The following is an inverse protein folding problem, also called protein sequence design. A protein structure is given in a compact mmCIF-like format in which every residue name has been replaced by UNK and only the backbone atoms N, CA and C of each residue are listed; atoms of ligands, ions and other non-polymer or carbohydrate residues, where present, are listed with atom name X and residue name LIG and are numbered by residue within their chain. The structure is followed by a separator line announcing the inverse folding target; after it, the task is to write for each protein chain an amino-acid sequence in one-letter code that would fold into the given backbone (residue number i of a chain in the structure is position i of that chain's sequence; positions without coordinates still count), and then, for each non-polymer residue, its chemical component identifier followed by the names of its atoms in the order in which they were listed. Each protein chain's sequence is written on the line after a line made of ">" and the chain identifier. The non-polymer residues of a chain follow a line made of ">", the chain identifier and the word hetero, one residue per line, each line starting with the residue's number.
data_IF_840038294830
#
_entry.id   IF_840038294830
#
_cell.length_a   1.000
_cell.length_b   1.000
_cell.length_c   1.000
_cell.angle_alpha   90.00
_cell.angle_beta   90.00
_cell.angle_gamma   90.00
#
_symmetry.space_group_name_H-M   'P 1'
#
loop_
_entity.id
_entity.type
_entity.pdbx_description
1 polymer ?
#
# COMPACT_ATOMS: atom_id res chain seq x y z
N UNK A 1 -22.84 -7.96 -9.64
CA UNK A 1 -21.58 -7.91 -10.28
C UNK A 1 -21.36 -6.26 -8.92
N UNK A 2 -20.66 -6.88 -7.74
CA UNK A 2 -20.64 -6.20 -6.47
C UNK A 2 -19.40 -5.10 -7.31
N UNK A 3 -19.52 -4.16 -7.05
CA UNK A 3 -19.18 -2.51 -8.01
C UNK A 3 -17.73 -2.59 -8.02
N UNK A 4 -16.88 -2.41 -9.01
CA UNK A 4 -15.37 -2.13 -8.76
C UNK A 4 -15.71 -0.66 -8.05
N UNK A 5 -16.63 0.05 -7.68
CA UNK A 5 -16.41 1.83 -7.25
C UNK A 5 -16.09 1.89 -6.09
N UNK A 6 -16.31 1.17 -4.63
CA UNK A 6 -17.20 1.51 -3.33
C UNK A 6 -15.57 2.31 -3.14
N UNK A 7 -14.19 2.49 -3.37
CA UNK A 7 -13.39 2.97 -3.29
C UNK A 7 -12.35 3.18 -4.46
N UNK A 8 -12.61 4.14 -4.93
CA UNK A 8 -11.66 4.66 -6.15
C UNK A 8 -10.80 5.11 -5.87
N UNK A 9 -9.51 5.17 -6.50
CA UNK A 9 -8.21 5.24 -6.20
C UNK A 9 -7.65 6.37 -7.17
N UNK A 10 -7.77 7.61 -7.01
CA UNK A 10 -7.28 8.60 -7.60
C UNK A 10 -6.16 9.32 -6.78
N UNK A 11 -4.76 9.09 -7.94
CA UNK A 11 -3.65 9.51 -7.17
C UNK A 11 -3.19 11.28 -7.65
N UNK A 12 -2.75 12.15 -6.86
CA UNK A 12 -2.37 13.27 -6.89
C UNK A 12 -0.94 12.88 -8.18
N UNK A 13 -0.58 13.94 -8.91
CA UNK A 13 0.24 14.09 -9.92
C UNK A 13 1.96 13.64 -8.86
N UNK A 14 2.04 14.19 -8.21
CA UNK A 14 3.33 14.22 -6.99
C UNK A 14 3.42 12.50 -6.43
N UNK A 15 2.36 12.13 -5.63
CA UNK A 15 2.66 10.43 -5.74
C UNK A 15 2.53 10.02 -6.50
N UNK A 16 1.88 9.94 -7.38
CA UNK A 16 2.30 8.97 -8.70
C UNK A 16 3.52 8.72 -9.06
N UNK A 17 4.27 10.42 -9.86
CA UNK A 17 5.67 10.11 -9.81
C UNK A 17 6.27 9.10 -8.87
N UNK A 18 5.92 9.56 -7.12
CA UNK A 18 6.93 8.77 -6.63
C UNK A 18 6.51 7.37 -6.48
N UNK A 19 5.33 6.62 -6.92
CA UNK A 19 5.17 5.75 -6.65
C UNK A 19 5.88 4.93 -8.09
N UNK A 20 6.26 5.20 -9.46
CA UNK A 20 6.93 4.92 -10.63
C UNK A 20 7.99 4.78 -10.06
N UNK A 21 9.00 5.59 -8.92
CA UNK A 21 10.28 5.77 -8.21
C UNK A 21 10.56 4.28 -7.78
N UNK A 22 9.25 4.27 -6.70
CA UNK A 22 9.44 3.24 -5.93
C UNK A 22 9.45 1.80 -6.29
N UNK A 23 8.73 1.69 -7.74
CA UNK A 23 8.45 0.65 -8.04
C UNK A 23 10.00 0.00 -9.47
N UNK A 24 10.50 1.04 -9.97
CA UNK A 24 11.64 0.95 -10.47
C UNK A 24 13.04 1.34 -10.24
N UNK A 25 13.19 1.35 -8.69
CA UNK A 25 14.76 1.87 -8.15
C UNK A 25 15.36 0.95 -7.28
N UNK A 26 14.32 -0.38 -7.02
CA UNK A 26 15.19 -1.46 -6.89
C UNK A 26 15.34 -1.27 -5.38
N UNK A 27 15.37 -0.62 -4.64
CA UNK A 27 15.95 -0.63 -2.80
C UNK A 27 14.47 -0.65 -2.10
N UNK A 28 13.80 -0.55 -2.56
CA UNK A 28 12.41 -1.04 -1.68
C UNK A 28 11.72 -2.66 -1.54
N UNK A 29 11.38 -2.22 -0.04
CA UNK A 29 10.86 -4.29 -0.06
C UNK A 29 9.56 -4.63 -1.30
N UNK A 30 9.63 -6.01 -1.23
CA UNK A 30 9.06 -6.63 -2.24
C UNK A 30 7.15 -6.26 -2.10
N UNK A 31 7.32 -6.02 -1.03
CA UNK A 31 5.46 -6.01 -0.14
C UNK A 31 5.11 -3.95 -1.10
N UNK A 32 6.58 -3.18 -0.58
CA UNK A 32 6.23 -1.76 -0.90
C UNK A 32 5.94 -1.88 -2.16
N UNK A 33 7.13 -2.40 -3.17
CA UNK A 33 6.92 -2.52 -4.45
C UNK A 33 5.27 -2.94 -5.16
N UNK A 34 5.05 -4.18 -4.56
CA UNK A 34 3.86 -4.87 -4.99
C UNK A 34 2.59 -3.78 -4.90
N UNK A 35 2.00 -3.22 -3.06
CA UNK A 35 1.59 -2.45 -3.14
C UNK A 35 1.21 -0.99 -4.09
N UNK A 36 2.31 -0.42 -4.33
CA UNK A 36 3.12 0.75 -5.79
C UNK A 36 2.01 0.82 -6.72
N UNK A 37 2.46 -0.84 -7.24
CA UNK A 37 1.77 -1.09 -8.64
C UNK A 37 0.65 -1.43 -8.74
N UNK A 38 -0.20 -2.32 -7.60
CA UNK A 38 -1.53 -2.23 -7.61
C UNK A 38 -2.13 -0.93 -7.32
N UNK A 39 -1.44 0.08 -6.66
CA UNK A 39 -2.26 2.01 -6.24
C UNK A 39 -1.84 2.75 -8.01
N UNK A 40 -0.72 2.09 -8.93
CA UNK A 40 -0.71 2.59 -9.91
C UNK A 40 -2.06 1.89 -10.91
N UNK A 41 -2.05 0.57 -10.77
CA UNK A 41 -2.77 0.09 -11.79
C UNK A 41 -4.34 0.27 -11.51
N UNK A 42 -4.78 0.67 -10.22
CA UNK A 42 -5.95 0.87 -9.66
C UNK A 42 -6.43 2.80 -9.72
N UNK A 43 -5.33 3.69 -10.52
CA UNK A 43 -5.57 5.12 -10.61
C UNK A 43 -6.37 5.49 -11.27
N UNK A 44 -7.29 6.19 -11.20
CA UNK A 44 -8.28 6.59 -11.94
C UNK A 44 -8.04 7.83 -12.46
N UNK A 45 -7.09 8.87 -11.52
CA UNK A 45 -6.63 10.04 -12.24
C UNK A 45 -6.06 9.94 -13.93
N UNK A 46 -5.74 8.77 -14.09
CA UNK A 46 -5.11 8.83 -15.31
C UNK A 46 -5.69 8.32 -16.61
N UNK A 47 -7.38 8.03 -16.08
CA UNK A 47 -8.47 7.49 -17.22
C UNK A 47 -9.26 6.29 -16.48
N UNK A 48 -9.81 5.70 -17.59
CA UNK A 48 -10.54 4.32 -17.18
C UNK A 48 -9.54 2.91 -17.10
N UNK A 49 -9.70 2.45 -16.07
CA UNK A 49 -9.21 1.23 -15.28
C UNK A 49 -9.35 -0.09 -15.81
N UNK A 50 -8.73 -0.65 -15.76
CA UNK A 50 -9.38 -1.77 -16.32
C UNK A 50 -9.99 -3.34 -14.91
N UNK A 51 -10.75 -4.27 -15.54
CA UNK A 51 -11.17 -5.30 -14.31
C UNK A 51 -10.60 -4.99 -13.43
N UNK A 52 -10.69 -5.79 -12.41
CA UNK A 52 -9.84 -6.27 -11.40
C UNK A 52 -9.56 -7.19 -11.47
N UNK A 53 -9.86 -8.36 -12.16
CA UNK A 53 -9.55 -9.54 -12.69
C UNK A 53 -8.61 -9.49 -13.49
N UNK A 54 -8.36 -8.46 -14.74
CA UNK A 54 -7.41 -8.15 -16.17
C UNK A 54 -6.11 -7.39 -14.67
N UNK A 55 -6.16 -6.55 -13.98
CA UNK A 55 -5.63 -6.21 -12.73
C UNK A 55 -4.43 -6.91 -11.86
N UNK A 56 -5.42 -8.24 -11.21
CA UNK A 56 -4.77 -9.21 -10.13
C UNK A 56 -4.14 -10.01 -11.34
N UNK A 57 -4.54 -10.28 -12.33
CA UNK A 57 -3.48 -11.67 -13.31
C UNK A 57 -2.81 -11.06 -13.77
N UNK A 58 -2.30 -9.41 -14.35
CA UNK A 58 -1.14 -9.25 -14.73
C UNK A 58 -0.04 -8.59 -13.56
N UNK A 59 -0.93 -8.10 -12.40
CA UNK A 59 0.08 -7.95 -11.40
C UNK A 59 0.30 -9.23 -10.66
N UNK A 60 -0.24 -10.33 -11.10
CA UNK A 60 0.03 -11.53 -9.93
C UNK A 60 -0.42 -11.86 -8.28
N UNK A 61 -1.45 -10.81 -8.16
CA UNK A 61 -2.23 -11.01 -7.18
C UNK A 61 -3.90 -11.40 -6.95
N UNK A 62 -4.25 -11.54 -5.56
CA UNK A 62 -5.25 -11.84 -5.33
C UNK A 62 -6.51 -10.26 -6.04
N UNK A 63 -7.91 -10.70 -6.64
CA UNK A 63 -8.22 -9.60 -6.15
C UNK A 63 -9.05 -8.97 -4.48
N UNK A 64 -8.69 -9.63 -3.98
CA UNK A 64 -8.84 -9.22 -2.74
C UNK A 64 -7.48 -8.22 -2.09
N UNK A 65 -6.44 -8.75 -2.81
CA UNK A 65 -5.09 -7.88 -2.32
C UNK A 65 -5.40 -6.30 -3.38
N UNK A 66 -6.55 -6.31 -4.25
CA UNK A 66 -6.61 -5.10 -4.74
C UNK A 66 -7.50 -4.57 -3.68
N UNK A 67 -8.67 -4.94 -3.55
CA UNK A 67 -10.16 -4.36 -2.41
C UNK A 67 -8.98 -3.55 -0.74
N UNK A 68 -7.73 -4.41 -0.21
CA UNK A 68 -6.90 -4.46 0.87
C UNK A 68 -6.32 -2.82 0.37
N UNK A 69 -5.56 -2.94 -0.69
CA UNK A 69 -4.43 -1.80 -0.76
C UNK A 69 -5.27 -0.87 -1.27
N UNK A 70 -6.64 -1.11 -2.11
CA UNK A 70 -7.73 0.47 -2.11
C UNK A 70 -8.33 0.75 -0.78
N UNK A 71 -8.89 0.26 0.21
CA UNK A 71 -9.28 0.15 1.46
C UNK A 71 -8.19 0.90 2.32
N UNK A 72 -6.71 0.34 1.91
CA UNK A 72 -5.85 1.05 2.87
C UNK A 72 -5.73 2.50 2.79
N UNK A 73 -5.70 2.79 1.44
CA UNK A 73 -5.45 4.04 0.94
C UNK A 73 -6.73 5.37 1.12
N UNK A 74 -7.63 4.60 1.33
CA UNK A 74 -9.23 5.35 1.43
C UNK A 74 -8.89 5.49 3.04
N UNK A 75 -8.67 4.61 4.30
CA UNK A 75 -8.33 4.43 5.43
C UNK A 75 -7.00 5.81 5.85
N UNK A 76 -6.23 5.53 4.98
CA UNK A 76 -4.75 6.33 5.15
C UNK A 76 -5.20 7.73 4.49
N UNK A 77 -6.41 8.43 3.99
CA UNK A 77 -6.63 9.88 3.83
C UNK A 77 -6.09 9.85 2.18
N UNK A 78 -5.96 8.79 1.36
CA UNK A 78 -5.58 9.37 0.25
C UNK A 78 -3.81 9.33 0.20
N UNK A 79 -3.22 9.11 1.33
CA UNK A 79 -2.04 8.94 1.15
C UNK A 79 -1.25 7.92 0.77
N UNK A 80 -0.47 8.05 -0.14
CA UNK A 80 0.37 7.21 -1.14
C UNK A 80 0.71 6.51 -0.50
N UNK A 81 2.00 7.26 0.24
CA UNK A 81 3.14 6.53 0.84
C UNK A 81 2.65 5.55 2.03
N UNK A 82 1.74 6.62 2.92
CA UNK A 82 1.17 5.85 4.38
C UNK A 82 0.80 4.38 3.78
N UNK A 83 0.08 4.23 2.75
CA UNK A 83 -0.54 2.76 1.97
C UNK A 83 0.58 1.91 1.59
N UNK A 84 1.65 2.34 0.88
CA UNK A 84 2.84 1.52 0.73
C UNK A 84 3.32 1.04 2.05
N UNK A 85 3.85 2.36 3.22
CA UNK A 85 4.33 1.37 4.13
C UNK A 85 4.34 0.52 4.84
N UNK A 86 5.27 -0.11 5.49
CA UNK A 86 4.91 -1.37 6.60
C UNK A 86 4.26 -0.41 7.81
N UNK A 87 3.16 -0.84 8.26
CA UNK A 87 2.72 -0.56 9.38
C UNK A 87 4.04 -0.36 10.89
N UNK A 88 4.21 1.03 11.32
CA UNK A 88 5.21 0.76 12.37
C UNK A 88 4.43 0.21 13.24
N UNK A 89 5.48 -0.42 13.97
CA UNK A 89 4.87 -0.84 15.44
C UNK A 89 5.44 -0.07 16.67
N UNK A 90 4.47 0.44 17.53
CA UNK A 90 5.03 1.10 18.82
C UNK A 90 5.64 0.45 20.37
N UNK A 91 5.38 -0.74 19.92
CA UNK A 91 6.04 -2.02 20.43
C UNK A 91 6.19 -3.12 19.84
N UNK A 92 7.70 -4.03 20.18
CA UNK A 92 8.09 -5.04 19.78
C UNK A 92 6.86 -5.99 19.96
N UNK A 93 6.99 -7.16 19.15
CA UNK A 93 5.70 -8.11 19.26
C UNK A 93 5.86 -8.92 20.61
N UNK A 94 7.31 -9.45 20.90
CA UNK A 94 7.96 -9.72 22.23
C UNK A 94 8.38 -8.36 23.20
N UNK A 95 7.68 -8.05 24.68
CA UNK A 95 7.99 -7.19 25.28
C UNK A 95 9.21 -7.54 26.15
N UNK A 96 10.03 -6.73 25.91
CA UNK A 96 11.38 -6.13 26.37
C UNK A 96 11.36 -7.57 28.17
N UNK A 97 12.08 -7.84 28.53
CA UNK A 97 12.48 -8.14 29.44
C UNK A 97 12.85 -7.12 30.70
N UNK A 98 13.68 -6.23 30.58
CA UNK A 98 14.34 -5.27 30.83
C UNK A 98 13.44 -3.47 30.75
N UNK A 99 13.23 -4.11 32.15
CA UNK A 99 11.65 -3.13 32.73
C UNK A 99 12.80 -1.98 33.32
N UNK A 100 13.43 -1.42 33.06
CA UNK A 100 14.36 -0.21 33.95
C UNK A 100 14.59 -0.36 35.48
N UNK A 101 13.70 -1.29 36.04
CA UNK A 101 13.66 -1.51 37.41
C UNK A 101 15.11 -2.08 37.88
N UNK A 102 15.96 -2.43 37.01
CA UNK A 102 17.45 -2.88 37.47
C UNK A 102 18.25 -1.65 37.43
N UNK A 103 17.96 -0.54 37.59
CA UNK A 103 19.27 0.41 37.85
C UNK A 103 20.32 -0.26 39.21
N UNK A 104 21.59 -0.07 38.39
CA UNK A 104 22.55 -0.76 39.09
C UNK A 104 23.24 0.47 40.86
N UNK A 105 22.84 -0.11 42.03
CA UNK A 105 23.13 0.48 42.77
C UNK A 105 24.83 0.51 43.27
#
# INVERSE_FOLDING_TARGET
>A
MPSQKKRPVTLRVQDREDLIRVTTTGVHGASQIMRARVLLALDTSVGEVDPKEVIAARLGVSGETLRLVAKRFADTGSDAHATIARKQRALPPVPSPVTGEVEAR
#
